data_IF_853307701393
#
_entry.id   IF_853307701393
#
_cell.length_a   1.000
_cell.length_b   1.000
_cell.length_c   1.000
_cell.angle_alpha   90.00
_cell.angle_beta   90.00
_cell.angle_gamma   90.00
#
_symmetry.space_group_name_H-M   'P 1'
#
loop_
_entity.id
_entity.type
_entity.pdbx_description
1 polymer ?
#
# COMPACT_ATOMS: atom_id res chain seq x y z
N UNK A 1 25.60 5.26 -31.18
CA UNK A 1 24.97 4.12 -30.12
C UNK A 1 23.79 3.99 -30.28
N UNK A 2 23.14 2.28 -30.13
CA UNK A 2 22.33 1.79 -29.87
C UNK A 2 20.61 2.87 -29.57
N UNK A 3 20.19 3.41 -29.69
CA UNK A 3 18.91 4.00 -29.13
C UNK A 3 17.95 3.18 -28.01
N UNK A 4 17.56 3.24 -27.30
CA UNK A 4 16.92 2.29 -26.50
C UNK A 4 15.32 2.38 -27.17
N UNK A 5 14.58 1.45 -27.21
CA UNK A 5 13.35 0.90 -28.56
C UNK A 5 12.58 1.57 -26.92
N UNK A 6 11.36 1.98 -27.67
CA UNK A 6 10.16 2.79 -26.79
C UNK A 6 9.49 1.35 -25.79
N UNK A 7 9.48 0.51 -26.58
CA UNK A 7 8.84 -0.79 -25.92
C UNK A 7 9.88 -1.24 -24.46
N UNK A 8 10.98 -0.86 -24.34
CA UNK A 8 12.10 -1.00 -23.33
C UNK A 8 12.08 0.31 -22.45
N UNK A 9 11.87 1.05 -22.96
CA UNK A 9 11.39 2.69 -21.78
C UNK A 9 10.34 2.62 -21.15
N UNK A 10 8.86 1.78 -21.94
CA UNK A 10 7.70 1.59 -21.46
C UNK A 10 7.89 0.51 -20.71
N UNK A 11 8.35 -0.55 -20.82
CA UNK A 11 8.46 -1.85 -19.78
C UNK A 11 9.27 -1.31 -18.90
N UNK A 12 10.24 -0.91 -18.92
CA UNK A 12 11.31 -0.19 -17.86
C UNK A 12 10.41 0.64 -16.46
N UNK A 13 9.60 1.55 -17.19
CA UNK A 13 8.71 2.24 -16.70
C UNK A 13 7.62 1.85 -15.73
N UNK A 14 6.61 0.62 -16.24
CA UNK A 14 6.02 -0.17 -16.02
C UNK A 14 6.42 -0.92 -14.89
N UNK A 15 7.90 -1.39 -14.60
CA UNK A 15 8.28 -1.71 -13.16
C UNK A 15 8.52 -1.18 -12.02
N UNK A 16 8.57 0.79 -11.80
CA UNK A 16 8.50 1.42 -11.29
C UNK A 16 7.11 1.69 -10.90
N UNK A 17 6.30 1.67 -11.97
CA UNK A 17 4.80 1.83 -11.59
C UNK A 17 4.40 0.46 -10.62
N UNK A 18 4.85 -0.74 -10.88
CA UNK A 18 4.61 -1.90 -10.07
C UNK A 18 5.38 -1.56 -8.89
N UNK A 19 6.45 -1.24 -8.83
CA UNK A 19 6.97 -0.82 -7.04
C UNK A 19 6.40 0.06 -6.33
N UNK A 20 6.31 1.03 -7.05
CA UNK A 20 4.84 2.29 -6.63
C UNK A 20 3.30 1.47 -6.06
N UNK A 21 3.06 0.60 -6.81
CA UNK A 21 1.14 0.12 -6.69
C UNK A 21 1.80 -0.23 -5.10
N UNK A 22 2.96 -1.52 -4.89
CA UNK A 22 3.39 -1.77 -3.75
C UNK A 22 3.41 -1.07 -2.16
N UNK A 23 4.20 -0.05 -2.83
CA UNK A 23 4.67 1.04 -1.42
C UNK A 23 3.69 1.90 -1.38
N UNK A 24 3.09 2.27 -2.47
CA UNK A 24 2.24 3.73 -2.31
C UNK A 24 0.77 3.06 -1.25
N UNK A 25 0.16 1.64 -1.87
CA UNK A 25 -0.66 0.72 -1.03
C UNK A 25 -0.14 0.68 0.07
N UNK A 26 1.00 0.01 0.40
CA UNK A 26 1.67 -0.23 2.00
C UNK A 26 1.36 1.19 2.76
N UNK A 27 2.57 2.13 2.92
CA UNK A 27 2.68 3.44 3.10
C UNK A 27 1.10 4.72 3.78
N UNK A 28 0.44 4.33 2.52
CA UNK A 28 -1.12 5.24 2.74
C UNK A 28 -2.02 4.40 3.33
N UNK A 29 -2.36 2.80 3.08
CA UNK A 29 -3.67 1.97 3.50
C UNK A 29 -3.48 0.97 4.79
N UNK A 30 -1.75 0.70 4.74
CA UNK A 30 -1.72 -0.13 5.65
C UNK A 30 -1.58 -0.31 7.51
N UNK A 31 -1.86 1.09 7.61
CA UNK A 31 -1.92 1.72 9.36
C UNK A 31 -2.82 1.90 9.24
N UNK A 32 -4.28 2.34 8.48
CA UNK A 32 -5.67 2.36 8.93
C UNK A 32 -6.31 1.01 8.15
N UNK A 33 -5.38 -0.08 7.77
CA UNK A 33 -6.22 -1.47 7.33
C UNK A 33 -5.88 -3.02 9.02
N UNK A 34 -4.47 -2.39 9.02
CA UNK A 34 -3.88 -3.09 10.39
C UNK A 34 -5.15 -2.38 11.91
N UNK A 35 -5.21 -1.33 12.29
CA UNK A 35 -5.73 -0.08 13.28
C UNK A 35 -7.15 -0.65 12.91
N UNK A 36 -7.90 -0.63 11.87
CA UNK A 36 -9.57 -0.14 11.88
C UNK A 36 -10.10 -1.30 11.50
N UNK A 37 -9.60 -2.12 10.88
CA UNK A 37 -10.21 -3.05 9.76
C UNK A 37 -9.64 -4.68 10.10
N UNK A 38 -8.44 -4.61 10.77
CA UNK A 38 -7.71 -6.24 11.36
C UNK A 38 -7.87 -5.86 12.69
N UNK A 39 -7.83 -4.89 13.58
CA UNK A 39 -8.01 -4.59 15.08
C UNK A 39 -6.57 -4.55 16.15
N UNK A 40 -5.76 -4.17 15.20
CA UNK A 40 -4.41 -4.10 15.88
C UNK A 40 -4.15 -2.86 16.78
N UNK A 41 -3.40 -2.83 17.49
CA UNK A 41 -3.29 -1.45 18.88
C UNK A 41 -2.49 -0.47 17.85
N UNK A 42 -3.12 0.61 17.74
CA UNK A 42 -2.13 1.59 16.88
C UNK A 42 -0.60 1.57 17.18
N UNK A 43 -0.36 1.41 19.00
CA UNK A 43 0.74 1.29 19.33
C UNK A 43 2.13 0.35 18.84
N UNK A 44 1.52 -0.77 18.29
CA UNK A 44 1.55 -2.26 17.73
C UNK A 44 2.36 -1.92 16.00
N UNK A 45 1.05 -1.34 15.95
CA UNK A 45 1.56 -1.23 13.95
C UNK A 45 2.63 -0.08 14.29
N UNK A 46 2.59 1.02 14.82
CA UNK A 46 4.01 1.97 15.03
C UNK A 46 5.35 1.28 15.36
N UNK A 47 5.44 0.06 16.09
CA UNK A 47 6.23 -0.11 16.87
C UNK A 47 7.08 -0.96 15.19
N UNK A 48 5.73 -1.72 14.78
CA UNK A 48 5.99 -2.33 13.52
C UNK A 48 6.79 -1.46 12.57
N UNK A 49 6.00 -0.58 11.96
CA UNK A 49 6.96 0.42 11.24
C UNK A 49 7.78 0.94 11.20
N UNK A 50 8.43 1.07 12.46
CA UNK A 50 9.75 1.94 13.09
C UNK A 50 10.85 1.26 13.02
N UNK A 51 10.35 -0.17 13.21
CA UNK A 51 11.72 -1.57 12.96
C UNK A 51 11.67 -2.12 12.02
N UNK A 52 11.07 -1.95 10.85
CA UNK A 52 11.33 -1.82 9.46
C UNK A 52 11.73 -1.20 9.04
N UNK A 53 11.53 0.11 9.64
CA UNK A 53 12.56 1.38 8.67
C UNK A 53 14.32 1.05 9.35
N UNK A 54 14.94 0.56 10.75
CA UNK A 54 15.65 0.58 11.17
C UNK A 54 16.30 -0.51 10.22
N UNK A 55 15.72 -1.43 9.76
CA UNK A 55 16.23 -2.85 8.82
C UNK A 55 16.53 -2.22 7.36
N UNK A 56 15.75 -1.59 6.71
CA UNK A 56 15.95 -0.70 4.92
C UNK A 56 17.33 -0.87 5.29
N UNK A 57 18.17 -0.17 5.76
CA UNK A 57 19.39 0.51 5.08
C UNK A 57 20.23 -0.93 5.03
N UNK A 58 20.10 -1.83 6.17
CA UNK A 58 21.49 -2.62 6.31
C UNK A 58 20.78 -3.45 5.34
N UNK A 59 19.36 -3.77 5.10
CA UNK A 59 18.99 -4.95 4.14
C UNK A 59 19.40 -4.58 2.81
N UNK A 60 19.17 -3.45 2.25
CA UNK A 60 19.65 -2.88 1.09
C UNK A 60 20.86 -2.66 0.58
N UNK A 61 21.62 -2.86 1.58
CA UNK A 61 23.23 -3.05 1.43
C UNK A 61 23.78 -4.52 1.25
N UNK A 62 23.01 -5.17 1.89
CA UNK A 62 23.02 -6.74 1.80
C UNK A 62 22.25 -7.42 0.71
N UNK A 63 21.45 -6.38 -0.23
CA UNK A 63 20.28 -6.76 -1.40
C UNK A 63 21.23 -6.31 -2.55
N UNK A 64 22.31 -5.41 -2.38
CA UNK A 64 23.00 -4.82 -3.30
C UNK A 64 24.56 -5.88 -3.73
N UNK A 65 24.76 -6.27 -2.42
CA UNK A 65 26.00 -6.98 -2.50
C UNK A 65 25.41 -8.56 -3.05
N UNK A 66 24.43 -8.86 -2.90
CA UNK A 66 23.98 -10.35 -3.46
C UNK A 66 23.41 -10.06 -5.01
N UNK A 67 23.12 -8.69 -5.60
CA UNK A 67 22.97 -8.35 -6.71
C UNK A 67 24.04 -8.50 -7.31
N UNK A 68 25.27 -7.88 -6.87
CA UNK A 68 26.23 -7.95 -7.78
C UNK A 68 27.28 -8.96 -8.07
N UNK A 69 26.77 -10.00 -6.77
CA UNK A 69 27.47 -11.56 -6.78
C UNK A 69 26.68 -12.54 -8.00
N UNK A 70 25.53 -11.94 -8.59
CA UNK A 70 24.64 -12.88 -9.09
C UNK A 70 25.27 -13.04 -10.55
N UNK A 71 25.07 -13.78 -10.93
CA UNK A 71 25.65 -14.59 -12.71
C UNK A 71 24.53 -15.49 -12.69
N UNK A 72 23.71 -15.34 -13.85
CA UNK A 72 22.75 -15.98 -14.56
C UNK A 72 22.64 -15.35 -16.14
N UNK A 73 22.02 -16.16 -16.65
CA UNK A 73 21.81 -16.63 -18.38
C UNK A 73 21.25 -15.16 -18.76
N UNK A 74 19.83 -14.70 -17.94
CA UNK A 74 19.82 -13.23 -17.89
C UNK A 74 20.29 -12.14 -17.31
N UNK A 75 21.32 -12.15 -17.12
CA UNK A 75 22.27 -10.95 -16.21
C UNK A 75 22.58 -11.26 -14.86
N UNK A 76 23.06 -10.07 -14.26
CA UNK A 76 22.59 -9.43 -12.78
C UNK A 76 21.53 -9.34 -12.03
N UNK A 77 20.47 -8.33 -12.62
CA UNK A 77 19.93 -7.46 -11.90
C UNK A 77 18.58 -8.02 -12.54
N UNK A 78 18.29 -8.36 -13.78
CA UNK A 78 17.13 -8.49 -14.48
C UNK A 78 16.38 -10.02 -14.01
N UNK A 79 17.11 -11.11 -13.75
CA UNK A 79 16.46 -12.51 -12.78
C UNK A 79 16.09 -11.90 -11.67
N UNK A 80 16.50 -11.52 -10.69
CA UNK A 80 15.66 -10.71 -9.84
C UNK A 80 14.29 -9.90 -9.63
N UNK A 81 14.39 -9.33 -10.58
CA UNK A 81 12.76 -8.78 -11.42
C UNK A 81 11.49 -10.19 -11.17
N UNK A 82 12.58 -10.98 -12.05
CA UNK A 82 11.58 -12.26 -12.43
C UNK A 82 11.01 -12.93 -11.50
N UNK A 83 11.91 -13.43 -10.30
CA UNK A 83 12.22 -14.17 -9.52
C UNK A 83 10.88 -13.72 -8.26
N UNK A 84 11.08 -12.42 -8.36
CA UNK A 84 10.21 -11.78 -6.95
C UNK A 84 8.92 -10.90 -7.76
N UNK A 85 8.79 -10.78 -8.57
CA UNK A 85 7.06 -10.21 -9.42
C UNK A 85 5.89 -11.10 -9.30
N UNK A 86 6.15 -12.73 -8.91
CA UNK A 86 5.33 -13.49 -8.03
C UNK A 86 5.21 -13.27 -6.69
N UNK A 87 6.23 -13.35 -6.15
CA UNK A 87 6.41 -13.40 -4.75
C UNK A 87 5.73 -11.70 -3.93
N UNK A 88 6.13 -10.65 -4.47
CA UNK A 88 5.73 -9.96 -4.56
C UNK A 88 4.49 -8.96 -4.35
N UNK A 89 3.56 -9.81 -5.19
CA UNK A 89 2.15 -9.68 -5.30
C UNK A 89 1.96 -10.87 -3.81
N UNK A 90 2.24 -11.79 -4.05
CA UNK A 90 1.92 -12.79 -2.72
C UNK A 90 1.83 -12.51 -1.31
N UNK A 91 2.95 -11.42 -1.46
CA UNK A 91 3.38 -11.09 -0.26
C UNK A 91 2.59 -9.57 0.20
N UNK A 92 2.34 -8.65 -1.15
CA UNK A 92 1.42 -7.99 -0.62
C UNK A 92 -0.38 -8.15 -0.63
N UNK A 93 -0.48 -9.28 -1.24
CA UNK A 93 -1.62 -9.84 -0.76
C UNK A 93 -2.14 -10.23 0.31
N UNK A 94 -0.78 -11.08 1.43
CA UNK A 94 -0.89 -11.05 2.51
C UNK A 94 -0.91 -10.25 3.94
N UNK A 95 -0.41 -9.01 3.54
CA UNK A 95 -0.45 -7.39 4.18
C UNK A 95 -1.96 -7.68 4.60
N UNK A 96 -2.74 -7.38 3.19
CA UNK A 96 -4.31 -7.30 3.70
C UNK A 96 -5.00 -8.18 3.55
N UNK A 97 -5.00 -9.48 4.09
CA UNK A 97 -5.62 -10.44 4.38
C UNK A 97 -5.65 -10.15 6.09
N UNK A 98 -6.75 -11.35 6.44
CA UNK A 98 -7.06 -10.64 7.86
C UNK A 98 -7.81 -12.27 7.83
N UNK A 99 -7.31 -12.93 8.51
CA UNK A 99 -6.95 -14.43 9.19
C UNK A 99 -8.12 -14.34 10.90
N UNK A 100 -8.47 -15.16 11.07
CA UNK A 100 -9.23 -15.38 12.10
C UNK A 100 -8.45 -15.60 13.35
N UNK A 101 -7.46 -14.65 13.88
CA UNK A 101 -6.67 -15.19 14.77
C UNK A 101 -7.28 -14.32 15.87
N UNK A 102 -6.64 -14.99 17.27
CA UNK A 102 -6.86 -14.39 18.42
C UNK A 102 -5.43 -12.94 18.43
N UNK A 103 -5.31 -11.90 19.64
CA UNK A 103 -4.86 -10.96 19.62
C UNK A 103 -3.30 -10.72 19.33
N UNK A 104 -2.80 -11.74 20.25
CA UNK A 104 -1.34 -11.80 19.80
C UNK A 104 -1.01 -12.87 18.32
N UNK A 105 -1.76 -13.62 17.92
CA UNK A 105 -1.53 -14.17 16.73
C UNK A 105 -2.24 -13.27 15.44
N UNK A 106 -2.52 -11.92 15.72
CA UNK A 106 -2.88 -11.03 14.73
C UNK A 106 -1.43 -10.23 14.65
N UNK A 107 -1.06 -10.04 15.86
CA UNK A 107 0.32 -8.93 15.59
C UNK A 107 1.39 -10.03 15.39
N UNK A 108 1.58 -11.38 15.62
CA UNK A 108 2.77 -12.07 15.09
C UNK A 108 2.54 -12.46 13.39
N UNK A 109 1.41 -12.28 12.66
CA UNK A 109 0.98 -12.61 11.89
C UNK A 109 0.88 -10.82 11.04
N UNK A 110 1.10 -10.02 11.72
CA UNK A 110 1.15 -8.78 10.76
C UNK A 110 2.86 -8.61 10.94
N UNK A 111 3.13 -8.61 11.86
CA UNK A 111 4.96 -8.61 11.62
C UNK A 111 5.53 -9.42 10.92
N UNK A 112 5.26 -10.62 10.89
CA UNK A 112 5.90 -11.62 9.86
C UNK A 112 5.89 -11.35 8.70
N UNK A 113 4.29 -11.15 8.35
CA UNK A 113 3.92 -10.41 6.25
C UNK A 113 4.62 -9.72 5.92
N UNK A 114 4.54 -8.42 7.26
CA UNK A 114 5.24 -7.26 6.89
C UNK A 114 6.89 -7.05 6.31
N UNK A 115 7.24 -8.16 7.23
CA UNK A 115 8.58 -8.46 6.66
C UNK A 115 9.40 -9.30 5.88
N UNK A 116 8.30 -9.98 5.60
CA UNK A 116 8.45 -10.77 4.24
C UNK A 116 8.21 -10.29 3.15
N UNK A 117 6.92 -9.07 3.21
CA UNK A 117 7.08 -8.65 2.05
C UNK A 117 8.06 -7.54 1.86
N UNK A 118 8.87 -7.16 2.87
CA UNK A 118 10.08 -5.72 2.82
C UNK A 118 10.77 -6.56 2.64
N UNK A 119 11.51 -7.85 2.72
CA UNK A 119 12.63 -8.48 2.36
C UNK A 119 12.52 -8.86 0.81
N UNK A 120 11.23 -9.03 0.17
CA UNK A 120 10.88 -9.68 -0.81
C UNK A 120 10.70 -8.15 -2.19
N UNK A 121 10.34 -7.10 -1.82
CA UNK A 121 10.08 -5.40 -1.94
C UNK A 121 11.80 -5.14 -2.28
N UNK A 122 12.63 -5.04 -1.00
CA UNK A 122 13.79 -4.26 -1.39
C UNK A 122 14.62 -5.63 -2.37
N UNK A 123 14.59 -7.30 -2.60
CA UNK A 123 15.23 -7.72 -3.70
C UNK A 123 14.44 -7.77 -5.08
N UNK A 124 13.16 -6.97 -5.12
CA UNK A 124 12.38 -6.60 -6.54
C UNK A 124 13.51 -4.98 -6.32
N UNK A 125 13.69 -4.18 -5.65
CA UNK A 125 13.45 -2.81 -5.95
C UNK A 125 15.20 -2.50 -6.31
N UNK A 126 16.07 -3.13 -5.06
CA UNK A 126 17.23 -2.41 -5.58
C UNK A 126 17.81 -3.03 -6.90
N UNK A 127 17.96 -4.41 -7.48
CA UNK A 127 18.10 -4.18 -8.65
C UNK A 127 17.61 -3.80 -9.58
N UNK A 128 15.87 -3.37 -9.83
CA UNK A 128 15.46 -2.92 -10.22
C UNK A 128 15.90 -1.35 -10.36
N UNK A 129 16.13 -0.93 -9.75
CA UNK A 129 17.15 0.77 -9.75
C UNK A 129 18.69 0.70 -9.99
N UNK A 130 19.10 -0.48 -10.62
CA UNK A 130 20.52 -0.98 -10.75
C UNK A 130 20.42 -1.42 -11.96
N UNK A 131 19.30 -1.77 -12.65
CA UNK A 131 19.16 -2.30 -14.11
C UNK A 131 19.72 -1.01 -14.95
N UNK A 132 18.80 -0.07 -14.97
CA UNK A 132 18.81 1.30 -15.22
C UNK A 132 20.24 1.84 -16.42
N UNK A 133 21.66 1.45 -15.35
CA UNK A 133 22.94 1.58 -14.80
C UNK A 133 23.56 0.72 -16.70
N UNK A 134 22.82 -0.25 -16.63
CA UNK A 134 23.23 -1.64 -17.85
C UNK A 134 22.46 -1.58 -18.75
N UNK A 135 21.62 -1.46 -18.58
CA UNK A 135 20.57 -1.17 -20.22
C UNK A 135 21.09 0.06 -20.85
N UNK A 136 21.85 0.88 -20.53
CA UNK A 136 22.63 1.97 -21.55
C UNK A 136 23.52 2.39 -21.24
N UNK A 137 25.13 2.79 -21.75
CA UNK A 137 25.93 3.71 -21.72
C UNK A 137 26.04 4.96 -21.94
N UNK A 138 24.48 5.34 -22.74
CA UNK A 138 24.42 6.86 -23.45
C UNK A 138 23.76 7.52 -22.76
N UNK A 139 24.20 8.53 -21.69
CA UNK A 139 23.56 9.92 -21.20
C UNK A 139 22.57 10.25 -21.65
N UNK A 140 22.25 10.42 -22.78
CA UNK A 140 20.88 11.00 -23.25
C UNK A 140 19.81 10.00 -22.98
N UNK A 141 19.68 8.51 -23.48
CA UNK A 141 19.15 7.51 -23.03
C UNK A 141 18.94 6.92 -21.81
N UNK A 142 19.83 7.27 -20.90
CA UNK A 142 19.28 7.25 -19.81
C UNK A 142 19.19 8.02 -18.99
N UNK A 143 18.86 9.38 -19.06
CA UNK A 143 17.80 10.64 -19.01
C UNK A 143 16.66 10.61 -19.20
N UNK A 144 16.47 10.12 -20.49
CA UNK A 144 15.13 9.32 -20.97
C UNK A 144 14.68 8.35 -20.58
N UNK A 145 15.17 7.19 -20.24
CA UNK A 145 15.06 6.18 -19.57
C UNK A 145 13.84 6.67 -17.76
N UNK A 146 15.12 7.26 -17.29
CA UNK A 146 14.37 7.95 -16.28
C UNK A 146 13.37 8.71 -16.25
N UNK A 147 13.32 9.58 -17.03
CA UNK A 147 11.68 10.12 -17.25
C UNK A 147 10.30 9.34 -17.29
N UNK A 148 10.86 8.34 -18.25
CA UNK A 148 9.55 7.23 -18.52
C UNK A 148 9.34 6.76 -17.39
N UNK A 149 10.54 6.69 -15.80
CA UNK A 149 10.86 6.05 -14.78
C UNK A 149 10.06 6.52 -14.30
N UNK A 150 9.96 7.86 -13.81
CA UNK A 150 9.50 8.80 -13.31
C UNK A 150 7.42 8.76 -13.48
N UNK A 151 7.04 8.82 -14.85
CA UNK A 151 5.74 9.08 -15.60
C UNK A 151 5.25 7.13 -14.85
N UNK A 152 5.51 6.33 -14.78
CA UNK A 152 5.41 4.86 -14.18
C UNK A 152 5.10 5.27 -12.68
N UNK A 153 6.08 5.53 -11.88
CA UNK A 153 6.11 5.97 -10.48
C UNK A 153 4.74 6.43 -10.12
N UNK A 154 4.66 7.58 -10.78
CA UNK A 154 3.83 8.70 -10.29
C UNK A 154 2.05 8.08 -11.05
N UNK A 155 2.09 7.42 -11.78
CA UNK A 155 0.73 6.51 -12.78
C UNK A 155 0.82 5.77 -11.96
N UNK A 156 1.85 4.64 -10.91
CA UNK A 156 1.23 3.91 -10.29
C UNK A 156 0.62 4.25 -8.96
N UNK A 157 1.57 5.23 -8.37
CA UNK A 157 1.15 5.79 -7.20
C UNK A 157 -0.63 6.43 -7.40
N UNK A 158 -0.47 7.42 -8.52
CA UNK A 158 -2.17 7.73 -8.91
C UNK A 158 -3.26 6.69 -9.04
N UNK A 159 -2.96 5.67 -9.24
CA UNK A 159 -3.89 4.17 -9.50
C UNK A 159 -4.39 3.55 -8.18
N UNK A 160 -2.95 3.74 -7.17
CA UNK A 160 -3.34 3.36 -6.18
C UNK A 160 -4.14 4.35 -5.03
N UNK A 161 -3.66 5.09 -5.10
CA UNK A 161 -4.17 6.03 -4.06
C UNK A 161 -5.49 6.65 -4.63
N UNK A 162 -5.85 6.79 -5.83
CA UNK A 162 -7.02 7.28 -6.51
C UNK A 162 -8.18 5.87 -6.70
N UNK A 163 -7.72 5.13 -7.09
CA UNK A 163 -8.27 3.75 -7.60
C UNK A 163 -8.90 3.11 -6.16
N UNK A 164 -8.03 2.79 -4.86
CA UNK A 164 -8.00 1.62 -4.02
C UNK A 164 -9.20 1.91 -3.31
N UNK A 165 -9.20 3.23 -2.61
CA UNK A 165 -11.07 3.41 -2.34
C UNK A 165 -11.63 3.26 -2.91
N UNK A 166 -12.33 3.65 -4.45
CA UNK A 166 -13.15 3.00 -5.14
C UNK A 166 -13.41 1.60 -4.92
N UNK A 167 -12.34 1.15 -5.73
CA UNK A 167 -12.28 -0.48 -5.54
C UNK A 167 -12.99 -1.18 -4.28
N UNK A 168 -12.53 -0.54 -3.21
CA UNK A 168 -13.11 -1.20 -1.86
C UNK A 168 -14.16 -1.02 -1.73
N UNK A 169 -14.69 0.16 -2.28
CA UNK A 169 -16.13 -0.11 -2.00
C UNK A 169 -17.00 -0.72 -3.12
N UNK A 170 -16.27 -0.96 -3.90
CA UNK A 170 -17.28 -1.71 -4.87
C UNK A 170 -16.92 -3.20 -4.45
N UNK A 171 -15.68 -3.45 -4.55
CA UNK A 171 -15.86 -5.00 -3.42
C UNK A 171 -16.15 -5.27 -2.06
N UNK A 172 -16.21 -4.11 -1.62
CA UNK A 172 -16.79 -4.56 0.18
C UNK A 172 -18.40 -4.24 0.00
N UNK A 173 -18.92 -3.37 -0.70
CA UNK A 173 -20.23 -3.25 -1.26
C UNK A 173 -20.79 -4.48 -1.03
N UNK A 174 -22.24 -4.49 0.11
CA UNK A 174 -23.09 -5.39 0.55
C UNK A 174 -24.55 -5.04 0.13
N UNK A 175 -25.22 -5.59 -0.26
CA UNK A 175 -26.30 -5.39 -0.78
C UNK A 175 -27.33 -5.72 0.35
N UNK A 176 -27.55 -4.81 1.42
CA UNK A 176 -28.69 -5.06 2.61
C UNK A 176 -29.70 -4.54 2.11
N UNK A 177 -30.93 -4.94 3.10
CA UNK A 177 -31.93 -4.55 3.35
C UNK A 177 -32.17 -3.30 4.03
N UNK A 178 -32.28 -2.39 3.28
CA UNK A 178 -32.37 -1.08 3.88
C UNK A 178 -33.54 -0.23 4.03
N UNK A 179 -33.78 -0.21 5.58
CA UNK A 179 -35.45 -0.04 5.89
C UNK A 179 -35.00 1.30 6.65
N UNK A 180 -35.86 3.13 5.85
CA UNK A 180 -35.37 4.33 6.25
C UNK A 180 -36.70 4.85 7.23
N UNK A 181 -36.53 5.20 8.17
CA UNK A 181 -37.54 5.58 9.12
C UNK A 181 -36.98 7.48 9.01
N UNK A 182 -38.13 8.29 9.02
CA UNK A 182 -37.43 10.00 9.24
C UNK A 182 -37.67 10.25 10.39
N UNK A 183 -36.99 10.84 11.44
CA UNK A 183 -37.35 11.04 12.80
C UNK A 183 -37.44 12.68 12.78
N UNK A 184 -36.49 13.41 12.13
CA UNK A 184 -36.40 14.64 11.87
C UNK A 184 -36.08 15.44 10.70
N UNK A 185 -35.89 16.64 10.66
CA UNK A 185 -35.02 17.43 9.59
C UNK A 185 -33.71 16.92 8.96
N UNK A 186 -32.95 16.55 10.07
CA UNK A 186 -31.62 15.90 9.85
C UNK A 186 -31.68 14.36 10.62
N UNK A 187 -32.64 14.08 10.87
CA UNK A 187 -32.00 12.70 11.44
C UNK A 187 -33.21 11.46 10.71
N UNK A 188 -32.47 10.52 10.91
CA UNK A 188 -32.98 9.49 10.31
C UNK A 188 -32.67 7.83 11.02
N UNK A 189 -33.64 6.83 11.05
CA UNK A 189 -33.27 5.55 11.82
C UNK A 189 -33.27 4.98 10.50
N UNK A 190 -32.33 3.70 10.36
CA UNK A 190 -32.01 3.42 9.63
C UNK A 190 -31.82 1.92 9.86
N UNK A 191 -32.71 0.87 9.37
CA UNK A 191 -32.92 -0.33 9.20
C UNK A 191 -32.36 -1.33 8.86
N UNK A 192 -31.36 -2.42 9.23
CA UNK A 192 -30.79 -3.18 7.90
C UNK A 192 -30.38 -4.61 8.19
N UNK A 193 -30.66 -5.19 7.17
CA UNK A 193 -30.55 -6.87 7.69
C UNK A 193 -29.68 -7.42 6.63
N UNK A 194 -28.75 -8.35 6.70
CA UNK A 194 -28.00 -9.12 5.92
C UNK A 194 -28.82 -10.89 5.83
N UNK A 195 -28.12 -11.41 4.51
CA UNK A 195 -28.23 -12.82 4.30
C UNK A 195 -26.97 -13.77 4.87
N UNK A 196 -25.93 -12.86 5.34
CA UNK A 196 -24.99 -13.39 5.47
C UNK A 196 -24.22 -12.73 6.88
N UNK A 197 -23.10 -13.57 7.61
CA UNK A 197 -22.23 -12.37 8.47
C UNK A 197 -21.33 -11.84 8.10
N UNK A 198 -21.24 -10.50 8.57
CA UNK A 198 -20.18 -9.58 7.78
C UNK A 198 -19.66 -9.17 8.77
N UNK A 199 -18.32 -8.96 9.18
CA UNK A 199 -17.54 -8.02 10.02
C UNK A 199 -17.38 -6.79 9.87
N UNK A 200 -16.73 -6.08 10.24
CA UNK A 200 -16.13 -4.92 10.51
C UNK A 200 -16.95 -3.84 9.13
N UNK A 201 -18.41 -3.40 9.24
CA UNK A 201 -18.78 -3.28 8.56
C UNK A 201 -18.88 -1.59 8.58
N UNK A 202 -19.16 -0.50 7.80
CA UNK A 202 -18.57 0.53 7.43
C UNK A 202 -19.87 1.06 7.05
N UNK A 203 -20.94 1.83 7.62
CA UNK A 203 -22.16 3.00 6.62
C UNK A 203 -21.69 4.13 6.12
N UNK A 204 -21.70 4.28 5.00
CA UNK A 204 -21.13 5.03 4.01
C UNK A 204 -22.83 5.87 3.76
N UNK A 205 -22.94 7.41 3.46
CA UNK A 205 -23.74 8.31 2.99
C UNK A 205 -23.31 9.05 1.57
N UNK A 206 -24.44 9.73 1.46
CA UNK A 206 -23.35 10.98 -0.02
C UNK A 206 -22.23 11.63 0.78
N UNK A 207 -22.48 12.07 2.52
CA UNK A 207 -21.23 13.02 2.82
C UNK A 207 -20.40 12.13 3.38
N UNK A 208 -19.77 11.11 3.13
CA UNK A 208 -18.85 9.81 3.61
C UNK A 208 -19.19 9.29 4.48
N UNK A 209 -17.85 8.60 5.53
CA UNK A 209 -18.42 7.25 6.76
C UNK A 209 -19.66 8.12 7.77
N UNK A 210 -20.61 8.03 7.20
CA UNK A 210 -21.68 8.28 8.97
C UNK A 210 -21.23 8.02 9.98
N UNK A 211 -21.09 9.34 11.23
CA UNK A 211 -21.04 8.29 12.54
C UNK A 211 -23.07 8.29 12.73
N UNK A 212 -22.71 6.79 13.51
CA UNK A 212 -24.05 6.58 13.36
C UNK A 212 -24.25 6.37 15.43
N UNK A 213 -25.69 6.37 15.97
CA UNK A 213 -26.11 5.83 16.89
C UNK A 213 -26.71 4.87 17.01
N UNK A 214 -26.82 3.99 17.97
CA UNK A 214 -27.51 3.00 18.40
C UNK A 214 -29.16 3.03 18.21
N UNK A 215 -30.32 2.89 17.68
CA UNK A 215 -31.04 2.71 18.38
C UNK A 215 -31.59 2.07 19.39
N UNK A 216 -32.11 1.82 20.14
CA UNK A 216 -33.21 1.35 21.39
C UNK A 216 -33.49 -0.31 21.40
N UNK A 217 -33.12 -0.51 20.11
CA UNK A 217 -33.24 -1.93 19.80
C UNK A 217 -31.51 -2.41 19.97
N UNK A 218 -31.56 -3.54 20.74
CA UNK A 218 -30.69 -5.13 21.11
C UNK A 218 -29.64 -4.38 20.71
N UNK A 219 -28.65 -4.07 21.37
CA UNK A 219 -27.18 -4.02 21.31
C UNK A 219 -26.71 -5.62 22.16
N UNK A 220 -26.43 -6.70 20.99
CA UNK A 220 -26.10 -7.52 21.50
C UNK A 220 -24.75 -7.49 22.44
N UNK A 221 -25.25 -8.36 23.48
CA UNK A 221 -24.20 -8.32 25.17
C UNK A 221 -23.14 -8.96 24.41
N UNK A 222 -22.90 -9.03 23.19
CA UNK A 222 -21.12 -9.86 23.10
C UNK A 222 -20.45 -8.71 21.94
N UNK A 223 -20.91 -7.43 22.30
CA UNK A 223 -20.30 -6.18 21.25
C UNK A 223 -20.04 -5.21 22.60
N UNK A 224 -18.21 -5.44 22.84
CA UNK A 224 -17.94 -3.46 23.44
C UNK A 224 -17.95 -2.90 22.18
N UNK A 225 -19.08 -2.54 21.54
CA UNK A 225 -19.15 -1.34 20.42
C UNK A 225 -19.29 0.08 21.55
N UNK A 226 -18.16 0.70 20.84
CA UNK A 226 -18.33 2.27 21.95
C UNK A 226 -20.33 2.92 21.18
N UNK A 227 -20.63 3.34 22.39
CA UNK A 227 -21.81 4.13 21.48
C UNK A 227 -21.90 4.81 20.55
N UNK A 228 -21.01 5.36 20.09
CA UNK A 228 -20.52 5.77 18.68
C UNK A 228 -19.50 5.09 18.14
N UNK A 229 -19.57 4.50 17.19
CA UNK A 229 -18.35 3.53 16.26
C UNK A 229 -18.20 4.39 14.76
N UNK A 230 -17.68 3.87 14.41
CA UNK A 230 -17.06 4.12 12.74
C UNK A 230 -17.49 2.33 12.12
N UNK A 231 -17.32 1.56 12.74
CA UNK A 231 -17.69 -0.28 12.75
C UNK A 231 -17.98 -0.59 13.46
N UNK A 232 -19.18 -2.00 13.03
CA UNK A 232 -20.15 -3.20 13.72
C UNK A 232 -19.99 -4.38 12.73
N UNK A 233 -20.41 -5.52 13.56
CA UNK A 233 -20.56 -6.76 13.34
C UNK A 233 -21.84 -7.26 12.62
N UNK A 234 -22.30 -7.44 11.51
CA UNK A 234 -24.02 -8.09 11.53
C UNK A 234 -23.61 -9.31 11.45
N UNK A 235 -24.78 -10.53 12.40
CA UNK A 235 -25.20 -11.16 11.85
C UNK A 235 -26.27 -11.31 10.66
N UNK A 236 -26.24 -12.55 10.22
CA UNK A 236 -27.28 -12.94 9.29
C UNK A 236 -28.64 -13.26 9.64
N UNK A 237 -29.30 -12.76 8.98
CA UNK A 237 -30.98 -12.13 9.56
C UNK A 237 -31.47 -11.38 10.13
N UNK A 238 -30.31 -11.15 11.00
CA UNK A 238 -30.79 -10.20 12.31
C UNK A 238 -30.68 -8.56 11.79
N UNK A 239 -31.76 -7.91 12.11
CA UNK A 239 -32.23 -6.40 11.92
C UNK A 239 -31.28 -5.94 13.12
N UNK A 240 -30.53 -4.38 12.47
CA UNK A 240 -29.72 -3.61 13.16
C UNK A 240 -30.15 -2.10 12.67
N UNK A 241 -30.94 -1.51 13.90
CA UNK A 241 -31.08 -0.37 13.89
C UNK A 241 -30.04 1.02 14.17
N UNK A 242 -29.87 2.41 13.40
CA UNK A 242 -29.17 3.22 14.24
C UNK A 242 -29.39 4.36 13.40
N UNK A 243 -29.45 5.49 14.21
CA UNK A 243 -29.84 6.66 13.86
C UNK A 243 -28.45 7.24 13.35
N UNK A 244 -28.70 8.02 11.98
CA UNK A 244 -27.88 8.59 11.11
C UNK A 244 -28.27 9.92 11.71
N UNK A 245 -27.16 11.10 11.91
CA UNK A 245 -27.94 12.30 11.86
C UNK A 245 -26.93 13.42 11.08
N UNK A 246 -27.44 14.50 10.45
CA UNK A 246 -26.58 15.33 10.09
C UNK A 246 -27.02 15.41 8.21
N UNK A 247 -27.68 14.47 7.76
CA UNK A 247 -27.92 14.42 6.39
C UNK A 247 -29.58 15.01 6.13
N UNK A 248 -29.68 15.63 5.12
CA UNK A 248 -30.99 16.06 4.68
C UNK A 248 -31.57 15.50 3.11
N UNK A 249 -32.67 15.22 3.27
CA UNK A 249 -33.14 14.02 2.38
C UNK A 249 -32.27 12.73 1.95
N UNK A 250 -31.88 11.88 3.19
CA UNK A 250 -31.28 10.60 2.90
C UNK A 250 -32.28 9.72 2.13
N UNK A 251 -32.21 8.96 1.29
CA UNK A 251 -32.66 7.68 0.67
C UNK A 251 -31.85 6.68 0.72
N UNK A 252 -32.72 5.70 0.55
CA UNK A 252 -32.00 4.31 0.76
C UNK A 252 -30.93 3.67 -0.33
N UNK A 253 -30.93 4.30 -1.13
CA UNK A 253 -30.14 4.18 -2.07
C UNK A 253 -28.83 4.79 -2.06
N UNK A 254 -28.87 5.76 -0.97
CA UNK A 254 -28.05 6.99 -0.65
C UNK A 254 -26.76 5.86 0.61
N UNK A 255 -27.28 4.90 1.01
CA UNK A 255 -26.72 4.16 2.59
C UNK A 255 -25.94 3.10 1.53
N UNK A 256 -25.19 3.34 1.73
CA UNK A 256 -24.04 1.77 1.60
C UNK A 256 -23.61 1.40 2.58
N UNK A 257 -24.03 -0.12 2.72
CA UNK A 257 -22.97 -0.79 3.75
C UNK A 257 -21.63 -1.65 3.14
N UNK A 258 -20.69 -1.83 4.27
CA UNK A 258 -19.44 -1.63 3.19
C UNK A 258 -18.79 -2.82 3.90
N UNK A 259 -18.39 -3.68 3.56
CA UNK A 259 -17.34 -4.61 4.34
C UNK A 259 -15.89 -4.36 4.09
N UNK A 260 -15.40 -4.05 5.02
CA UNK A 260 -13.69 -3.02 4.68
C UNK A 260 -13.05 -4.18 4.87
N UNK A 261 -12.98 -5.79 5.52
CA UNK A 261 -12.16 -6.30 5.06
C UNK A 261 -12.31 -7.31 3.77
N UNK A 262 -13.56 -7.46 3.41
CA UNK A 262 -13.20 -8.29 2.00
C UNK A 262 -12.98 -6.98 0.93
N UNK A 263 -13.79 -5.65 1.27
CA UNK A 263 -13.16 -4.73 0.34
C UNK A 263 -11.46 -4.36 0.09
N UNK A 264 -10.83 -4.22 1.00
CA UNK A 264 -9.48 -3.62 1.10
C UNK A 264 -9.09 -5.54 0.44
N UNK A 265 -8.92 -6.44 1.00
CA UNK A 265 -8.73 -7.72 0.55
C UNK A 265 -8.47 -8.23 -0.90
N UNK A 266 -9.78 -8.14 -1.38
CA UNK A 266 -10.38 -8.33 -3.09
C UNK A 266 -9.42 -7.00 -3.54
N UNK A 267 -9.32 -5.78 -3.32
CA UNK A 267 -9.17 -4.49 -4.39
C UNK A 267 -7.61 -4.83 -4.23
N UNK A 268 -6.60 -5.06 -3.05
CA UNK A 268 -5.73 -5.77 -3.16
C UNK A 268 -4.55 -7.03 -4.02
N UNK A 269 -5.44 -7.65 -3.66
CA UNK A 269 -5.35 -9.13 -4.95
C UNK A 269 -5.41 -9.21 -6.17
N UNK A 270 -6.15 -8.15 -6.63
CA UNK A 270 -6.04 -7.18 -7.89
C UNK A 270 -5.15 -6.68 -8.20
N UNK A 271 -4.54 -5.24 -7.15
CA UNK A 271 -3.47 -4.68 -7.54
C UNK A 271 -2.16 -5.69 -7.54
N UNK A 272 -2.05 -6.33 -7.06
CA UNK A 272 -0.96 -7.08 -7.06
C UNK A 272 -0.57 -8.22 -8.08
N UNK A 273 -2.10 -8.42 -8.79
CA UNK A 273 -1.98 -9.71 -9.90
C UNK A 273 -1.42 -8.29 -10.81
N UNK A 274 -2.06 -6.87 -10.94
CA UNK A 274 -1.32 -6.29 -11.86
C UNK A 274 0.22 -5.94 -11.70
N UNK A 275 0.52 -5.70 -10.25
CA UNK A 275 1.80 -5.62 -10.01
C UNK A 275 2.51 -6.56 -10.32
N UNK A 276 2.43 -8.17 -10.34
CA UNK A 276 3.13 -9.07 -10.97
C UNK A 276 3.58 -9.00 -12.68
N UNK A 277 2.16 -8.70 -12.93
CA UNK A 277 2.02 -8.85 -14.58
C UNK A 277 3.35 -7.64 -15.21
N UNK A 278 3.03 -6.87 -14.49
CA UNK A 278 3.75 -4.96 -14.86
C UNK A 278 5.38 -5.75 -14.33
N UNK A 279 5.79 -6.06 -13.31
CA UNK A 279 7.21 -6.71 -13.55
C UNK A 279 7.71 -7.88 -14.13
N UNK A 280 6.63 -8.93 -14.60
CA UNK A 280 7.18 -9.72 -15.71
C UNK A 280 7.32 -8.98 -17.23
N UNK A 281 6.11 -8.06 -17.38
CA UNK A 281 6.55 -7.13 -19.06
C UNK A 281 7.92 -6.74 -19.05
N UNK A 282 8.55 -6.14 -17.39
CA UNK A 282 9.81 -5.37 -17.33
C UNK A 282 10.79 -6.23 -17.61
N UNK A 283 10.44 -7.61 -17.24
CA UNK A 283 12.06 -8.50 -17.18
C UNK A 283 11.85 -9.14 -18.54
N UNK A 284 10.56 -9.07 -19.65
CA UNK A 284 10.57 -8.99 -20.66
C UNK A 284 10.87 -8.27 -21.95
N UNK A 285 10.66 -7.31 -21.46
CA UNK A 285 10.99 -6.36 -22.50
C UNK A 285 12.33 -5.24 -22.29
N UNK A 286 13.03 -5.72 -20.83
CA UNK A 286 14.44 -4.93 -20.25
C UNK A 286 15.75 -6.05 -20.90
N UNK A 287 16.99 -5.38 -21.71
CA UNK A 287 17.75 -5.87 -21.53
C UNK A 287 18.63 -5.23 -20.95
N UNK A 288 20.00 -6.58 -20.55
CA UNK A 288 21.25 -5.50 -20.09
C UNK A 288 22.54 -5.60 -21.34
N UNK A 289 22.54 -4.26 -21.63
CA UNK A 289 23.46 -4.57 -22.26
C UNK A 289 25.15 -4.53 -22.21
N UNK A 290 25.20 -3.48 -20.67
CA UNK A 290 26.30 -2.99 -20.28
C UNK A 290 27.27 -4.22 -19.46
N UNK A 291 27.96 -4.98 -19.40
CA UNK A 291 28.45 -5.90 -18.44
C UNK A 291 29.58 -4.87 -17.79
N UNK A 292 30.19 -5.07 -16.36
CA UNK A 292 30.52 -4.09 -15.06
C UNK A 292 31.74 -5.17 -15.55
N UNK A 293 33.11 -4.45 -15.52
CA UNK A 293 33.99 -5.14 -15.35
C UNK A 293 34.60 -6.24 -14.10
N UNK A 294 34.93 -7.27 -14.94
CA UNK A 294 34.94 -8.23 -14.03
C UNK A 294 35.45 -8.82 -13.07
N UNK A 295 36.39 -7.49 -12.39
CA UNK A 295 37.36 -7.53 -11.52
C UNK A 295 37.15 -6.64 -10.86
N UNK A 296 36.07 -6.70 -10.13
CA UNK A 296 35.95 -5.60 -8.56
C UNK A 296 36.24 -6.18 -7.25
N UNK A 297 37.27 -6.12 -6.78
CA UNK A 297 37.44 -6.96 -5.68
C UNK A 297 36.86 -5.99 -4.51
N UNK A 298 35.63 -5.84 -4.10
CA UNK A 298 35.04 -4.60 -3.77
C UNK A 298 35.23 -4.97 -2.03
N UNK A 299 36.44 -4.19 -1.47
CA UNK A 299 36.39 -4.34 0.11
C UNK A 299 35.45 -3.05 0.73
N UNK A 300 34.69 -3.38 1.22
CA UNK A 300 33.47 -2.54 1.64
C UNK A 300 34.19 -1.52 2.36
N UNK A 301 34.87 -2.02 3.34
CA UNK A 301 35.53 -0.56 4.48
C UNK A 301 36.04 0.50 3.99
N UNK A 302 36.98 -0.16 2.45
CA UNK A 302 37.57 1.14 1.74
C UNK A 302 36.28 1.92 1.11
N UNK A 303 35.73 1.34 0.30
CA UNK A 303 34.73 1.79 -0.70
C UNK A 303 33.62 2.71 0.28
N UNK A 304 33.15 2.03 2.19
CA UNK A 304 32.41 2.77 2.62
C UNK A 304 33.51 4.29 2.97
N UNK A 305 35.14 4.34 3.21
CA UNK A 305 35.48 5.06 3.43
C UNK A 305 35.77 6.09 2.32
N UNK A 306 35.97 5.81 0.77
CA UNK A 306 36.14 6.58 -0.24
C UNK A 306 34.39 7.45 -0.16
N UNK A 307 33.31 6.53 -0.10
CA UNK A 307 32.11 7.53 -0.34
C UNK A 307 32.36 8.85 0.82
N UNK A 308 32.29 8.35 2.47
CA UNK A 308 32.28 9.40 3.30
C UNK A 308 33.32 10.67 2.93
N UNK A 309 34.01 10.12 2.10
CA UNK A 309 35.61 11.24 1.97
C UNK A 309 35.46 12.15 0.83
N UNK A 310 34.26 11.71 0.40
CA UNK A 310 33.56 12.24 -1.36
C UNK A 310 32.43 13.54 -0.84
N UNK A 311 33.26 14.62 -1.12
CA UNK A 311 32.57 16.18 -0.64
C UNK A 311 30.79 16.05 -1.42
N UNK A 312 30.78 16.16 -2.55
CA UNK A 312 29.46 15.57 -3.34
C UNK A 312 28.67 14.69 -3.17
N UNK A 313 29.09 13.28 -2.57
CA UNK A 313 28.05 12.57 -2.01
C UNK A 313 27.32 12.98 -0.69
N UNK A 314 28.21 13.40 -0.04
CA UNK A 314 27.49 14.12 1.63
C UNK A 314 26.38 14.97 1.42
N UNK A 315 27.17 16.14 0.19
CA UNK A 315 26.27 17.13 0.08
C UNK A 315 24.45 16.63 -0.16
N UNK A 316 24.69 15.64 -1.80
CA UNK A 316 23.72 14.55 -1.63
C UNK A 316 22.60 13.99 -0.55
N UNK A 317 23.98 13.26 0.14
CA UNK A 317 23.40 12.59 0.89
C UNK A 317 22.07 13.34 2.03
N UNK A 318 23.01 14.59 2.85
CA UNK A 318 22.49 15.59 3.41
C UNK A 318 21.01 16.11 3.05
N UNK A 319 21.16 16.50 1.65
CA UNK A 319 20.09 17.22 0.83
C UNK A 319 18.75 15.70 0.73
N UNK A 320 19.45 14.45 0.65
CA UNK A 320 18.49 13.45 0.35
C UNK A 320 17.30 13.05 1.94
N UNK A 321 18.36 13.41 2.49
CA UNK A 321 17.98 13.37 4.55
C UNK A 321 16.80 14.08 4.34
N UNK A 322 17.22 15.81 4.34
CA UNK A 322 16.04 17.14 4.51
C UNK A 322 15.07 16.75 4.09
N UNK A 323 15.32 15.92 2.48
CA UNK A 323 13.96 16.19 1.30
C UNK A 323 12.55 14.92 1.81
N UNK A 324 13.55 14.00 2.66
CA UNK A 324 12.89 13.04 3.22
C UNK A 324 12.23 13.22 4.27
N UNK A 325 13.12 13.92 5.28
CA UNK A 325 12.07 14.75 6.46
C UNK A 325 11.13 15.73 6.09
N UNK A 326 11.40 16.67 5.45
CA UNK A 326 10.46 17.48 4.60
C UNK A 326 9.28 16.96 4.37
N UNK A 327 9.47 15.49 3.22
CA UNK A 327 7.93 14.74 2.70
C UNK A 327 7.37 14.46 3.78
N UNK A 328 8.30 13.78 5.17
CA UNK A 328 7.37 13.05 6.28
C UNK A 328 6.52 14.19 7.02
N UNK A 329 7.30 14.92 7.12
CA UNK A 329 6.12 16.19 7.85
C UNK A 329 5.25 16.60 7.03
N UNK A 330 5.17 16.81 5.96
CA UNK A 330 4.34 17.29 5.04
C UNK A 330 2.97 16.75 4.68
N UNK A 331 3.31 14.93 5.09
CA UNK A 331 2.29 14.37 4.53
C UNK A 331 1.61 13.85 6.10
N UNK A 332 2.34 13.81 7.40
CA UNK A 332 1.82 13.81 8.08
C UNK A 332 0.97 15.10 8.78
N UNK A 333 1.40 16.49 8.52
CA UNK A 333 0.73 17.75 9.06
C UNK A 333 -0.64 17.63 7.48
N UNK A 334 -0.42 17.20 6.27
CA UNK A 334 -1.48 17.11 5.28
C UNK A 334 -2.95 16.34 5.91
N UNK A 335 -2.54 15.15 6.53
CA UNK A 335 -3.50 14.41 7.24
C UNK A 335 -4.19 15.22 8.46
N UNK A 336 -3.36 15.57 9.39
CA UNK A 336 -3.73 16.72 10.95
C UNK A 336 -4.63 17.63 10.46
N UNK A 337 -4.04 18.17 9.11
CA UNK A 337 -5.15 19.51 8.98
C UNK A 337 -6.42 19.53 8.46
N UNK A 338 -6.44 18.02 7.78
CA UNK A 338 -8.08 18.01 7.00
C UNK A 338 -8.76 17.39 8.07
N UNK A 339 -8.37 16.77 8.64
CA UNK A 339 -9.11 15.92 9.97
C UNK A 339 -9.61 17.17 11.19
N UNK A 340 -8.59 17.41 11.46
CA UNK A 340 -8.75 18.44 12.93
C UNK A 340 -9.22 19.96 12.01
N UNK A 341 -8.97 20.65 11.20
CA UNK A 341 -8.81 21.85 11.16
C UNK A 341 -10.33 22.16 10.24
N UNK A 342 -10.33 21.70 8.79
CA UNK A 342 -11.38 21.57 7.65
C UNK A 342 -12.49 20.67 8.64
N UNK A 343 -12.72 19.65 9.28
CA UNK A 343 -13.50 19.02 9.84
C UNK A 343 -14.40 17.96 8.76
N UNK A 344 -13.07 17.66 7.49
CA UNK A 344 -13.25 16.85 6.29
C UNK A 344 -12.85 16.07 6.50
N UNK A 345 -13.68 14.61 6.74
CA UNK A 345 -13.04 13.48 7.09
C UNK A 345 -12.87 13.06 5.29
N UNK A 346 -11.50 12.73 4.71
CA UNK A 346 -11.22 12.08 4.15
C UNK A 346 -11.32 10.53 4.33
#
# INVERSE_FOLDING_TARGET
MEKLALKEKIGYALGDGAANIAWRGVATFLFIFYTDVFGISPAAVGILMLIARFGDGIIDIIMGIICDRTNSKYGKFRPWILWTAIPLGITLSLLFTSPKFGATGKIVYAYATYLIFFLVYTANNIPYGALMAVMTIDNKERTSLGSYRMVGAFTGGMVVQGALLFLVLHFGNINPSIDLNKLDTKKYEVTVSTDKDVKNVNIKTKNGIALFTWSNAIIPDSLNVPTHGKSFSMDAQKKYSFIVSGEENLKAKDVTIIDQKKGYSNSIYLLSVFLSLFLMITFATTKERVQPPKEQKTNLGRDLKDLVRNRPWIILLVIGLLFNVYNSIKQGIVVIYFTHYLHNQI
#
